data_IF_467045206744
#
_entry.id   IF_467045206744
#
_cell.length_a   1.000
_cell.length_b   1.000
_cell.length_c   1.000
_cell.angle_alpha   90.00
_cell.angle_beta   90.00
_cell.angle_gamma   90.00
#
_symmetry.space_group_name_H-M   'P 1'
#
loop_
_entity.id
_entity.type
_entity.pdbx_description
1 polymer ?
#
# COMPACT_ATOMS: atom_id res chain seq x y z
N UNK A 1 -1.39 7.67 25.74
CA UNK A 1 -0.67 8.36 24.10
C UNK A 1 0.02 8.07 24.13
N UNK A 2 1.77 8.22 24.07
CA UNK A 2 2.72 7.83 23.89
C UNK A 2 2.63 6.71 23.54
N UNK A 3 3.01 5.78 24.35
CA UNK A 3 2.52 4.02 23.71
C UNK A 3 2.11 3.85 22.01
N UNK A 4 0.76 4.45 22.44
CA UNK A 4 -0.26 4.18 20.89
C UNK A 4 0.21 5.23 20.09
N UNK A 5 0.71 5.77 20.12
CA UNK A 5 1.37 6.92 19.13
C UNK A 5 2.76 6.63 18.37
N UNK A 6 3.29 5.88 19.72
CA UNK A 6 4.48 5.37 19.08
C UNK A 6 4.31 3.71 18.52
N UNK A 7 3.51 2.82 18.81
CA UNK A 7 3.21 1.78 18.27
C UNK A 7 2.65 2.04 16.69
N UNK A 8 1.44 2.86 16.78
CA UNK A 8 0.64 3.36 16.05
C UNK A 8 1.51 3.82 14.00
N UNK A 9 2.61 4.76 15.30
CA UNK A 9 3.29 5.31 14.21
C UNK A 9 4.58 3.97 13.39
N UNK A 10 4.92 2.88 14.13
CA UNK A 10 6.11 1.85 13.88
C UNK A 10 4.98 1.04 13.00
N UNK A 11 3.72 0.68 13.17
CA UNK A 11 2.84 -0.16 12.29
C UNK A 11 2.49 0.47 10.42
N UNK A 12 2.46 1.62 11.18
CA UNK A 12 1.62 2.36 10.40
C UNK A 12 2.97 2.50 8.90
N UNK A 13 4.28 2.94 9.52
CA UNK A 13 5.28 2.80 8.57
C UNK A 13 5.78 1.01 8.82
N UNK A 14 5.33 0.26 8.80
CA UNK A 14 5.64 -1.04 8.42
C UNK A 14 4.95 -1.22 7.43
N UNK A 15 3.36 -1.37 7.49
CA UNK A 15 2.38 -1.38 6.46
C UNK A 15 2.98 -0.26 5.14
N UNK A 16 3.50 0.69 5.49
CA UNK A 16 3.62 1.58 4.01
C UNK A 16 4.83 0.75 3.45
N UNK A 17 5.78 0.34 4.06
CA UNK A 17 6.93 -0.52 3.72
C UNK A 17 6.16 -1.78 2.75
N UNK A 18 5.20 -2.34 3.24
CA UNK A 18 4.41 -3.48 3.21
C UNK A 18 3.94 -3.16 1.22
N UNK A 19 3.39 -1.83 1.70
CA UNK A 19 3.05 -1.38 0.04
C UNK A 19 3.82 -1.07 -0.78
N UNK A 20 4.80 -0.70 -0.41
CA UNK A 20 5.76 -0.43 -1.57
C UNK A 20 6.46 -1.28 -1.86
N UNK A 21 6.47 -2.44 -1.27
CA UNK A 21 7.25 -4.15 -1.37
C UNK A 21 6.31 -4.84 -2.97
N UNK A 22 4.86 -3.94 -2.54
CA UNK A 22 3.59 -4.76 -2.96
C UNK A 22 4.14 -4.28 -5.05
N UNK A 23 4.55 -3.39 -4.85
CA UNK A 23 5.60 -3.24 -6.50
C UNK A 23 6.11 -4.00 -7.14
N UNK A 24 6.48 -5.13 -6.30
CA UNK A 24 7.67 -5.88 -7.22
C UNK A 24 6.73 -7.25 -6.72
N UNK A 25 5.76 -7.47 -5.96
CA UNK A 25 5.79 -9.16 -5.40
C UNK A 25 3.99 -9.26 -5.70
N UNK A 26 3.17 -8.33 -6.18
CA UNK A 26 1.47 -8.28 -6.08
C UNK A 26 1.10 -7.60 -4.98
N UNK A 27 0.01 -7.49 -4.87
CA UNK A 27 -0.74 -7.02 -3.87
C UNK A 27 -1.48 -8.46 -2.90
N UNK A 28 -1.43 -9.39 -3.76
CA UNK A 28 -2.29 -11.11 -3.39
C UNK A 28 -1.52 -11.35 -2.35
N UNK A 29 0.17 -11.87 -2.30
CA UNK A 29 0.81 -12.38 -1.77
C UNK A 29 1.21 -11.35 -0.69
N UNK A 30 1.48 -10.26 -0.53
CA UNK A 30 2.09 -9.58 0.00
C UNK A 30 0.61 -9.02 1.18
N UNK A 31 -0.44 -8.89 0.65
CA UNK A 31 -1.86 -9.11 1.87
C UNK A 31 -1.85 -10.41 2.63
N UNK A 32 -1.50 -11.61 2.21
CA UNK A 32 -1.41 -12.74 2.63
C UNK A 32 -0.25 -12.96 3.53
N UNK A 33 0.62 -12.81 3.36
CA UNK A 33 2.07 -11.88 4.23
C UNK A 33 1.72 -11.52 5.25
N UNK A 34 1.08 -10.15 5.35
CA UNK A 34 0.50 -9.57 6.18
C UNK A 34 -0.47 -10.01 6.94
N UNK A 35 -1.52 -10.82 6.58
CA UNK A 35 -2.40 -12.11 7.62
C UNK A 35 -1.28 -12.97 8.54
N UNK A 36 -0.05 -13.05 8.38
CA UNK A 36 0.40 -13.72 9.41
C UNK A 36 1.55 -12.76 10.23
N UNK A 37 1.57 -11.59 9.88
CA UNK A 37 2.11 -10.54 10.55
C UNK A 37 1.29 -10.00 11.39
N UNK A 38 -0.03 -10.06 11.10
CA UNK A 38 -0.74 -9.06 11.77
C UNK A 38 -2.12 -10.19 12.17
N UNK A 39 -2.11 -10.87 12.84
CA UNK A 39 -3.66 -11.96 13.28
C UNK A 39 -4.45 -11.71 13.04
N UNK A 40 -5.51 -12.03 12.47
CA UNK A 40 -7.01 -11.34 12.38
C UNK A 40 -7.68 -11.21 13.55
N UNK A 41 -7.37 -12.48 14.40
CA UNK A 41 -7.98 -12.48 16.14
C UNK A 41 -7.48 -11.23 16.62
N UNK A 42 -6.59 -10.97 16.49
CA UNK A 42 -6.01 -9.67 17.20
C UNK A 42 -6.41 -8.48 16.83
N UNK A 43 -6.52 -8.16 15.67
CA UNK A 43 -7.05 -7.34 14.43
C UNK A 43 -8.32 -7.35 13.72
N UNK A 44 -9.47 -6.36 14.26
CA UNK A 44 -10.91 -6.69 13.79
C UNK A 44 -10.53 -6.13 11.97
N UNK A 45 -11.67 -7.30 11.54
CA UNK A 45 -11.12 -6.98 9.90
C UNK A 45 -11.46 -5.36 9.69
N UNK A 46 -12.76 -4.87 10.30
CA UNK A 46 -12.75 -3.36 9.64
C UNK A 46 -11.69 -2.17 10.51
N UNK A 47 -10.75 -2.50 11.85
CA UNK A 47 -9.97 -2.09 11.86
C UNK A 47 -8.89 -1.26 10.89
N UNK A 48 -8.54 -0.02 11.24
CA UNK A 48 -7.69 0.83 10.77
C UNK A 48 -6.35 0.17 9.74
N UNK A 49 -6.06 -0.66 11.20
CA UNK A 49 -4.76 -1.56 10.30
C UNK A 49 -4.99 -2.10 8.96
N UNK A 50 -6.17 -2.88 8.84
CA UNK A 50 -6.69 -3.80 7.68
C UNK A 50 -6.86 -2.59 6.47
N UNK A 51 -7.42 -2.21 7.06
CA UNK A 51 -8.28 -0.40 5.72
C UNK A 51 -7.12 0.14 5.51
N UNK A 52 -6.28 0.03 5.99
CA UNK A 52 -4.88 0.78 6.15
C UNK A 52 -3.93 0.18 5.16
N UNK A 53 -3.58 -1.04 5.38
CA UNK A 53 -2.78 -2.05 4.90
C UNK A 53 -3.64 -2.44 3.61
N UNK A 54 -5.04 -2.63 3.48
CA UNK A 54 -5.80 -2.13 2.18
C UNK A 54 -5.22 -1.44 1.23
N UNK A 55 -5.65 -0.23 1.41
CA UNK A 55 -4.95 1.09 0.90
C UNK A 55 -3.52 0.80 0.54
N UNK A 56 -2.23 0.86 1.22
CA UNK A 56 -1.06 0.54 0.73
C UNK A 56 -0.82 -0.50 -0.17
N UNK A 57 -1.02 -1.87 0.39
CA UNK A 57 -0.90 -2.67 -1.13
C UNK A 57 -1.58 -2.56 -2.10
N UNK A 58 -3.05 -2.07 -2.34
CA UNK A 58 -3.46 -1.58 -3.43
C UNK A 58 -2.77 -0.74 -4.48
N UNK A 59 -2.30 0.24 -3.80
CA UNK A 59 -1.86 1.16 -4.12
C UNK A 59 -0.25 1.14 -4.78
N UNK A 60 0.30 0.78 -3.80
CA UNK A 60 1.81 0.20 -3.81
C UNK A 60 1.90 -0.34 -5.00
N UNK A 61 1.28 -1.60 -5.67
CA UNK A 61 0.94 -2.12 -6.89
C UNK A 61 1.20 -1.30 -7.53
N UNK A 62 0.90 0.16 -8.15
CA UNK A 62 1.16 0.86 -9.49
C UNK A 62 2.49 1.70 -9.29
N UNK A 63 3.06 1.66 -8.19
CA UNK A 63 4.33 2.20 -8.41
C UNK A 63 5.36 1.80 -9.46
N UNK A 64 5.36 0.47 -9.85
CA UNK A 64 5.95 -0.44 -10.85
C UNK A 64 4.73 -0.73 -11.91
N UNK A 65 4.85 -0.59 -12.61
CA UNK A 65 4.21 -1.42 -14.07
C UNK A 65 3.73 -2.67 -13.89
N UNK A 66 4.48 -3.47 -13.32
CA UNK A 66 4.49 -5.19 -13.24
C UNK A 66 4.03 -5.37 -11.62
N UNK A 67 3.68 -4.70 -11.14
CA UNK A 67 3.26 -5.01 -9.60
C UNK A 67 1.39 -5.08 -9.49
N UNK A 68 1.22 -5.45 -10.47
CA UNK A 68 -0.53 -5.50 -10.70
C UNK A 68 -0.70 -6.05 -11.86
N UNK A 69 -1.68 -7.48 -11.79
CA UNK A 69 -2.05 -7.87 -13.31
C UNK A 69 -2.74 -6.60 -13.92
N UNK A 70 -3.10 -5.70 -13.18
CA UNK A 70 -3.87 -4.07 -14.34
C UNK A 70 -2.95 -3.73 -14.74
N UNK A 71 -1.70 -3.38 -14.49
CA UNK A 71 -0.64 -2.84 -15.23
C UNK A 71 0.26 -4.17 -16.07
N UNK A 72 0.36 -5.47 -15.98
CA UNK A 72 0.99 -6.35 -16.84
C UNK A 72 0.21 -6.21 -18.09
N UNK A 73 -1.39 -6.09 -17.87
CA UNK A 73 -2.62 -5.71 -19.16
C UNK A 73 -2.37 -4.56 -19.66
N UNK A 74 -2.05 -3.60 -19.13
CA UNK A 74 -1.79 -2.23 -20.04
C UNK A 74 -0.13 -2.02 -20.59
N UNK A 75 0.44 -2.97 -19.96
CA UNK A 75 1.69 -2.86 -20.68
C UNK A 75 1.85 -3.58 -21.97
N UNK A 76 0.83 -4.88 -22.32
CA UNK A 76 0.27 -5.42 -23.18
C UNK A 76 0.18 -4.96 -24.21
N UNK A 77 -1.55 -4.04 -24.16
CA UNK A 77 -2.80 -3.44 -24.82
C UNK A 77 -1.60 -2.38 -25.63
N UNK A 78 -1.00 -1.41 -24.38
CA UNK A 78 -0.51 0.19 -24.69
C UNK A 78 0.76 -0.27 -25.45
N UNK A 79 1.18 -1.06 -25.38
CA UNK A 79 3.20 -1.41 -25.60
C UNK A 79 3.89 -0.27 -24.97
N UNK A 80 3.02 -0.50 -23.58
CA UNK A 80 4.35 0.74 -22.47
C UNK A 80 5.51 -0.02 -22.15
N UNK A 81 6.77 0.78 -22.65
CA UNK A 81 8.08 0.06 -21.82
C UNK A 81 8.15 0.06 -20.57
N UNK A 82 8.56 -1.03 -19.88
CA UNK A 82 8.77 -0.78 -18.15
C UNK A 82 9.30 0.41 -18.01
N UNK A 83 10.72 0.57 -18.65
CA UNK A 83 11.33 1.36 -18.10
C UNK A 83 11.18 2.75 -18.27
N UNK A 84 10.56 3.12 -19.95
CA UNK A 84 9.41 4.18 -19.91
C UNK A 84 8.65 4.65 -18.52
N UNK A 85 7.92 3.68 -17.99
CA UNK A 85 7.26 4.05 -16.99
C UNK A 85 7.79 4.44 -15.78
N UNK A 86 9.02 3.50 -15.45
CA UNK A 86 9.68 3.72 -14.61
C UNK A 86 10.43 5.51 -14.51
N UNK A 87 10.81 5.81 -15.48
CA UNK A 87 11.02 7.41 -15.89
C UNK A 87 9.95 8.05 -15.71
N UNK A 88 8.93 7.82 -16.07
CA UNK A 88 7.64 8.98 -16.56
C UNK A 88 6.58 8.62 -15.56
N UNK A 89 6.22 7.73 -14.90
CA UNK A 89 4.96 7.11 -14.13
C UNK A 89 5.25 7.09 -12.86
N UNK A 90 6.50 6.25 -12.59
CA UNK A 90 6.49 5.62 -11.01
C UNK A 90 6.86 6.85 -10.19
N UNK A 91 7.25 7.91 -10.24
CA UNK A 91 7.18 9.04 -9.70
C UNK A 91 6.36 9.94 -9.20
N UNK A 92 5.35 9.75 -10.13
CA UNK A 92 3.98 10.54 -9.93
C UNK A 92 3.12 9.61 -9.18
N UNK A 93 3.30 8.12 -9.68
CA UNK A 93 2.40 7.16 -8.45
C UNK A 93 3.12 7.11 -7.40
N UNK A 94 4.31 7.22 -7.01
CA UNK A 94 5.14 7.26 -5.65
C UNK A 94 4.39 8.01 -4.84
N UNK A 95 4.69 9.65 -5.35
CA UNK A 95 4.34 10.75 -4.92
C UNK A 95 2.56 10.86 -4.57
N UNK A 96 2.09 9.70 -5.29
CA UNK A 96 0.39 10.12 -5.53
C UNK A 96 0.58 8.91 -4.00
N UNK A 97 0.77 7.67 -3.58
CA UNK A 97 1.14 6.75 -2.97
C UNK A 97 1.56 7.64 -1.46
N UNK A 98 2.57 8.46 -1.07
CA UNK A 98 2.37 8.86 0.18
C UNK A 98 1.57 9.92 0.47
N UNK A 99 1.35 10.72 -0.56
CA UNK A 99 0.26 11.96 -0.54
C UNK A 99 -0.78 11.16 0.11
N UNK A 100 -1.28 10.30 -0.65
CA UNK A 100 -2.77 9.07 -0.16
C UNK A 100 -2.34 8.44 1.25
N UNK A 101 -1.20 8.00 1.38
CA UNK A 101 -1.01 7.85 2.83
C UNK A 101 -1.04 8.32 4.28
N UNK A 102 -0.17 9.49 3.28
CA UNK A 102 -0.52 10.79 4.45
C UNK A 102 -2.04 11.46 4.76
N UNK A 103 -2.59 11.43 3.53
CA UNK A 103 -4.14 11.68 3.92
C UNK A 103 -4.82 11.39 4.50
N UNK A 104 -4.90 9.70 4.40
CA UNK A 104 -5.17 8.40 4.56
C UNK A 104 -4.84 8.39 6.50
N UNK A 105 -4.07 9.01 6.80
CA UNK A 105 -3.41 8.62 8.45
C UNK A 105 -4.10 10.14 9.01
N UNK A 106 -3.91 11.35 8.11
CA UNK A 106 -4.40 12.31 8.95
C UNK A 106 -6.38 12.89 8.66
N UNK A 107 -6.90 11.79 8.02
CA UNK A 107 -8.32 11.34 8.23
C UNK A 107 -8.84 10.72 9.52
N UNK A 108 -7.79 9.35 9.49
CA UNK A 108 -7.90 8.12 10.83
C UNK A 108 -8.65 8.77 11.70
N UNK A 109 -8.24 10.49 12.38
CA UNK A 109 -8.72 10.65 13.53
C UNK A 109 -10.56 10.99 13.43
N UNK A 110 -10.79 10.96 12.24
CA UNK A 110 -12.22 11.65 11.92
C UNK A 110 -13.09 10.35 11.64
N UNK A 111 -12.54 9.17 11.38
CA UNK A 111 -13.09 8.29 10.82
C UNK A 111 -12.98 6.85 12.19
N UNK A 112 -13.27 7.96 13.49
CA UNK A 112 -13.49 6.96 14.72
C UNK A 112 -14.23 6.57 15.02
N UNK A 113 -14.58 5.83 14.65
CA UNK A 113 -15.64 4.31 15.97
C UNK A 113 -14.75 2.78 15.86
#
# INVERSE_FOLDING_TARGET
MKWLDETLGNTTLVIMLIGLMSSLVDNVPMVAASIKMFPMDLHPKDSYLWQFLAFCAGTGGSILIIGSAAGLAAMGMQKINFFWYVKKISVLALVGYIAGALTYVALSPLFGH
#
